data_IF_128423705014
#
_entry.id   IF_128423705014
#
_cell.length_a   1.000
_cell.length_b   1.000
_cell.length_c   1.000
_cell.angle_alpha   90.00
_cell.angle_beta   90.00
_cell.angle_gamma   90.00
#
_symmetry.space_group_name_H-M   'P 1'
#
loop_
_entity.id
_entity.type
_entity.pdbx_description
1 polymer ?
#
# COMPACT_ATOMS: atom_id res chain seq x y z
N UNK A 1 8.60 6.95 11.55
CA UNK A 1 7.98 8.21 11.48
C UNK A 1 8.36 8.78 9.70
N UNK A 2 7.75 8.85 8.96
CA UNK A 2 8.17 9.79 7.69
C UNK A 2 8.16 11.34 8.42
N UNK A 3 9.25 11.79 8.96
CA UNK A 3 8.97 12.98 8.90
C UNK A 3 9.63 14.04 7.59
N UNK A 4 8.17 14.48 7.37
CA UNK A 4 8.14 15.76 6.24
C UNK A 4 7.82 17.06 6.29
N UNK A 5 8.63 18.25 5.77
CA UNK A 5 10.02 18.14 4.70
C UNK A 5 11.25 17.76 5.40
N UNK A 6 11.95 16.95 4.73
CA UNK A 6 13.22 16.79 5.16
C UNK A 6 14.39 18.33 4.76
N UNK A 7 14.09 18.47 5.72
CA UNK A 7 15.31 19.92 5.69
C UNK A 7 16.40 19.53 4.82
N UNK A 8 16.93 20.25 3.95
CA UNK A 8 18.22 20.66 3.04
C UNK A 8 18.38 19.53 1.98
N UNK A 9 17.21 18.45 1.66
CA UNK A 9 18.15 17.61 0.50
C UNK A 9 17.39 17.00 -0.77
N UNK A 10 16.20 17.48 -0.74
CA UNK A 10 14.86 17.15 -1.99
C UNK A 10 14.05 17.90 -1.75
N UNK A 11 13.28 18.51 -2.85
CA UNK A 11 12.12 19.10 -2.82
C UNK A 11 10.66 18.35 -2.43
N UNK A 12 10.20 18.17 -1.64
CA UNK A 12 8.96 17.59 -1.13
C UNK A 12 7.51 17.85 -0.87
N UNK A 13 7.92 18.91 -2.56
CA UNK A 13 6.49 19.21 -3.37
C UNK A 13 6.53 19.54 -4.46
N UNK A 14 5.41 18.93 -5.03
CA UNK A 14 5.63 18.89 -7.26
C UNK A 14 4.77 20.26 -7.35
N UNK A 15 4.94 21.30 -7.78
CA UNK A 15 4.28 22.01 -8.44
C UNK A 15 3.49 21.27 -9.14
N UNK A 16 2.15 21.86 -9.36
CA UNK A 16 0.51 21.53 -10.00
C UNK A 16 0.72 21.94 -11.00
N UNK A 17 1.41 21.75 -12.48
CA UNK A 17 1.09 22.03 -13.93
C UNK A 17 0.52 21.25 -14.63
N UNK A 18 0.12 21.26 -16.42
CA UNK A 18 -0.30 20.76 -16.73
C UNK A 18 0.23 19.07 -17.06
N UNK A 19 1.73 19.48 -17.31
CA UNK A 19 3.01 18.29 -17.38
C UNK A 19 3.26 17.48 -15.99
N UNK A 20 2.77 17.74 -14.92
CA UNK A 20 3.05 17.44 -13.69
C UNK A 20 1.64 16.42 -13.69
N UNK A 21 0.79 16.91 -13.85
CA UNK A 21 -0.87 16.53 -12.94
C UNK A 21 -1.03 15.01 -13.69
N UNK A 22 -0.39 14.39 -14.70
CA UNK A 22 -0.39 13.25 -15.20
C UNK A 22 0.66 12.15 -14.09
N UNK A 23 1.42 12.96 -13.02
CA UNK A 23 2.05 11.98 -12.22
C UNK A 23 1.53 11.77 -10.69
N UNK A 24 0.44 12.87 -10.66
CA UNK A 24 -0.37 13.16 -9.48
C UNK A 24 -1.48 12.19 -9.15
N UNK A 25 -2.15 11.82 -8.62
CA UNK A 25 -3.56 10.87 -8.20
C UNK A 25 -4.56 11.90 -7.31
N UNK A 26 -5.96 12.02 -7.50
CA UNK A 26 -6.42 13.06 -6.90
C UNK A 26 -6.32 12.70 -5.04
N UNK A 27 -6.68 13.56 -4.21
CA UNK A 27 -6.69 13.02 -3.01
C UNK A 27 -7.70 13.21 -2.52
N UNK A 28 -8.77 12.19 -2.92
CA UNK A 28 -10.38 12.24 -3.28
C UNK A 28 -10.82 10.55 -1.91
N UNK A 29 -9.52 10.04 -1.94
CA UNK A 29 -9.75 8.36 -0.73
C UNK A 29 -8.70 7.97 -0.48
N UNK A 30 -8.49 6.54 0.52
CA UNK A 30 -7.27 6.06 0.78
C UNK A 30 -6.76 5.51 -0.70
N UNK A 31 -5.40 5.51 -0.53
CA UNK A 31 -4.31 4.51 -0.77
C UNK A 31 -3.63 3.79 -0.19
N UNK A 32 -3.34 2.39 -0.60
CA UNK A 32 -2.16 1.60 0.13
C UNK A 32 -1.03 1.56 -0.98
N UNK A 33 -0.11 1.78 -0.15
CA UNK A 33 1.18 1.69 -0.49
C UNK A 33 2.23 0.60 -0.16
N UNK A 34 2.63 0.37 -0.84
CA UNK A 34 3.90 -1.11 -0.50
C UNK A 34 5.92 -1.02 -1.14
N UNK A 35 5.94 -1.05 -0.08
CA UNK A 35 7.72 -0.51 -0.32
C UNK A 35 8.08 -1.48 -1.49
N UNK A 36 8.76 -0.52 -2.80
CA UNK A 36 9.15 -1.01 -3.60
C UNK A 36 11.09 -2.04 -3.42
N UNK A 37 11.70 -1.47 -2.92
CA UNK A 37 13.00 -1.77 -2.32
C UNK A 37 12.68 -2.81 -0.83
N UNK A 38 13.01 -4.15 -1.19
CA UNK A 38 13.07 -5.19 0.59
C UNK A 38 13.80 -6.41 -0.47
N UNK A 39 14.83 -6.44 0.79
CA UNK A 39 16.17 -7.22 0.15
C UNK A 39 15.31 -8.61 0.92
N UNK A 40 16.22 -10.00 0.28
CA UNK A 40 15.52 -11.27 0.57
C UNK A 40 15.44 -11.51 1.86
N UNK A 41 16.35 -10.89 2.83
CA UNK A 41 16.76 -11.02 4.55
C UNK A 41 16.32 -10.62 5.38
N UNK A 42 15.30 -9.64 4.50
CA UNK A 42 14.40 -9.01 5.30
C UNK A 42 13.19 -9.70 6.47
N UNK A 43 12.76 -9.18 7.28
CA UNK A 43 11.71 -9.92 7.73
C UNK A 43 10.59 -10.76 7.30
N UNK A 44 10.12 -9.45 6.26
CA UNK A 44 9.13 -9.09 5.48
C UNK A 44 9.54 -8.28 4.27
N UNK A 45 9.09 -9.32 2.91
CA UNK A 45 9.20 -8.34 1.62
C UNK A 45 8.27 -7.58 1.74
N UNK A 46 6.96 -7.80 1.82
CA UNK A 46 5.78 -6.79 1.33
C UNK A 46 5.57 -6.29 2.86
N UNK A 47 5.59 -5.56 2.80
CA UNK A 47 5.09 -4.22 3.83
C UNK A 47 4.49 -3.49 3.19
N UNK A 48 2.84 -3.17 3.94
CA UNK A 48 1.90 -2.36 2.93
C UNK A 48 1.39 -0.99 4.18
N UNK A 49 1.50 -0.02 4.10
CA UNK A 49 0.55 1.11 4.45
C UNK A 49 -0.72 1.48 3.61
N UNK A 50 -1.52 2.23 4.62
CA UNK A 50 -2.69 3.45 4.08
C UNK A 50 -2.29 4.23 4.46
N UNK A 51 -2.41 5.53 3.15
CA UNK A 51 -2.41 6.84 3.24
C UNK A 51 -4.08 7.53 3.38
N UNK A 52 -3.82 8.25 4.32
CA UNK A 52 -5.02 8.64 4.71
C UNK A 52 -5.62 10.12 3.76
N UNK A 53 -6.11 10.49 3.23
CA UNK A 53 -6.30 11.62 2.57
C UNK A 53 -6.82 13.17 3.53
N UNK A 54 -7.10 12.68 4.85
CA UNK A 54 -6.84 13.79 5.13
C UNK A 54 -5.46 14.36 5.94
N UNK A 55 -4.35 13.40 6.01
CA UNK A 55 -3.43 13.59 6.64
C UNK A 55 -2.74 14.75 5.65
N UNK A 56 -3.02 14.85 4.42
CA UNK A 56 -2.73 15.94 3.25
C UNK A 56 -3.63 17.13 3.25
N UNK A 57 -3.55 18.27 3.12
CA UNK A 57 -4.29 18.96 2.93
C UNK A 57 -4.39 19.70 1.61
N UNK A 58 -4.56 18.85 0.52
CA UNK A 58 -4.08 19.08 -1.00
C UNK A 58 -5.12 18.67 -2.09
N UNK A 59 -5.52 18.94 -3.23
CA UNK A 59 -6.42 18.77 -4.09
C UNK A 59 -5.98 16.87 -4.57
N UNK A 60 -4.11 17.06 -4.53
CA UNK A 60 -3.79 16.15 -5.56
C UNK A 60 -2.77 15.63 -4.51
N UNK A 61 -2.03 14.32 -4.76
CA UNK A 61 -1.07 13.86 -3.91
C UNK A 61 0.17 13.04 -4.91
N UNK A 62 1.33 13.05 -5.07
CA UNK A 62 2.55 12.23 -5.61
C UNK A 62 3.12 11.65 -4.81
N UNK A 63 3.24 10.35 -5.23
CA UNK A 63 3.99 9.34 -4.35
C UNK A 63 5.77 9.25 -5.08
N UNK A 64 6.68 8.95 -4.67
CA UNK A 64 8.09 8.96 -4.68
C UNK A 64 7.82 7.29 -5.60
N UNK A 65 9.25 7.16 -6.27
CA UNK A 65 9.21 5.61 -6.99
C UNK A 65 9.85 4.72 -6.17
N UNK A 66 9.96 5.11 -5.14
CA UNK A 66 10.00 3.83 -4.30
C UNK A 66 8.87 3.38 -3.65
N UNK A 67 7.72 3.35 -4.05
CA UNK A 67 6.56 2.72 -3.56
C UNK A 67 5.78 2.19 -4.75
N UNK A 68 5.04 1.15 -4.70
CA UNK A 68 3.96 0.93 -5.40
C UNK A 68 3.11 1.33 -4.94
N UNK A 69 1.91 2.05 -5.52
CA UNK A 69 0.80 2.43 -5.43
C UNK A 69 -0.50 1.70 -5.51
N UNK A 70 -1.33 1.12 -4.82
CA UNK A 70 -2.48 0.48 -5.31
C UNK A 70 -3.63 1.89 -5.22
N UNK A 71 -4.77 1.87 -6.60
CA UNK A 71 -5.55 2.58 -7.05
C UNK A 71 -6.14 1.71 -7.75
N UNK A 72 -8.32 2.27 -7.90
CA UNK A 72 -9.09 2.42 -8.70
C UNK A 72 -8.81 3.16 -9.93
N UNK A 73 -8.48 2.66 -11.32
CA UNK A 73 -8.61 4.33 -12.38
C UNK A 73 -8.10 5.19 -11.29
N UNK A 74 -6.99 5.22 -11.29
CA UNK A 74 -6.64 6.69 -10.51
C UNK A 74 -7.11 7.05 -9.57
N UNK A 75 -8.15 6.74 -9.17
CA UNK A 75 -9.23 6.99 -7.62
C UNK A 75 -8.26 6.02 -6.61
N UNK A 76 -8.72 6.70 -5.14
CA UNK A 76 -8.49 6.23 -4.17
C UNK A 76 -9.68 4.88 -3.55
N UNK A 77 -9.06 4.35 -2.87
CA UNK A 77 -10.12 3.41 -2.03
C UNK A 77 -11.21 4.16 -1.36
N UNK A 78 -12.27 3.73 -0.92
CA UNK A 78 -12.54 3.59 0.28
C UNK A 78 -12.05 2.83 1.89
N UNK A 79 -12.20 3.53 2.68
CA UNK A 79 -11.76 2.75 3.87
C UNK A 79 -11.19 1.53 4.05
N UNK A 80 -12.74 1.18 4.38
CA UNK A 80 -12.73 -0.30 4.73
C UNK A 80 -11.72 -1.65 3.47
N UNK A 81 -11.98 -1.14 2.26
CA UNK A 81 -11.20 -1.99 0.67
C UNK A 81 -9.80 -1.43 1.34
N UNK A 82 -9.45 -0.26 1.67
CA UNK A 82 -8.21 0.14 1.85
C UNK A 82 -7.08 -0.86 3.11
N UNK A 83 -7.92 -0.53 3.67
CA UNK A 83 -7.93 -1.48 5.56
C UNK A 83 -7.41 -3.06 5.04
N UNK A 84 -8.77 -3.58 4.56
CA UNK A 84 -8.62 -4.87 3.75
C UNK A 84 -7.38 -5.25 3.53
N UNK A 85 -7.17 -4.42 2.61
CA UNK A 85 -6.19 -4.57 1.27
C UNK A 85 -4.62 -4.67 2.06
N UNK A 86 -4.55 -3.63 3.09
CA UNK A 86 -3.62 -3.39 3.52
C UNK A 86 -3.55 -4.50 4.75
N UNK A 87 -4.54 -5.41 5.34
CA UNK A 87 -4.02 -6.82 6.19
C UNK A 87 -3.62 -7.58 5.28
N UNK A 88 -4.36 -7.92 4.35
CA UNK A 88 -3.66 -9.06 3.53
C UNK A 88 -2.94 -8.86 2.92
N UNK A 89 -1.89 -7.50 2.16
CA UNK A 89 -0.72 -7.39 1.62
C UNK A 89 0.16 -7.75 2.90
N UNK A 90 0.00 -7.64 4.13
CA UNK A 90 0.90 -7.61 5.56
C UNK A 90 0.15 -9.09 6.13
N UNK A 91 0.20 -9.39 5.65
CA UNK A 91 -0.01 -10.98 5.75
C UNK A 91 0.86 -12.18 6.26
N UNK A 92 1.35 -13.04 6.52
CA UNK A 92 2.52 -13.89 6.28
C UNK A 92 2.30 -15.29 5.39
N UNK A 93 1.08 -14.87 5.11
CA UNK A 93 0.66 -15.97 4.06
C UNK A 93 1.18 -15.11 2.52
N UNK A 94 0.70 -13.97 2.49
CA UNK A 94 0.87 -13.48 0.99
C UNK A 94 2.64 -13.02 1.07
N UNK A 95 3.20 -13.04 2.04
CA UNK A 95 4.54 -12.98 2.10
C UNK A 95 5.31 -14.16 1.65
N UNK A 96 4.75 -15.00 2.22
CA UNK A 96 5.55 -16.52 1.93
C UNK A 96 5.24 -16.99 0.28
N UNK A 97 3.82 -16.48 -0.38
CA UNK A 97 3.24 -16.53 -1.48
C UNK A 97 4.58 -16.21 -2.35
N UNK A 98 4.80 -15.07 -1.94
CA UNK A 98 5.46 -13.62 -3.00
C UNK A 98 6.88 -13.84 -2.78
N UNK A 99 7.68 -15.18 -1.97
CA UNK A 99 9.13 -15.47 -1.68
C UNK A 99 9.25 -16.22 -2.74
N UNK A 100 7.85 -17.45 -3.15
CA UNK A 100 8.12 -18.80 -3.73
C UNK A 100 8.71 -18.21 -5.39
N UNK A 101 8.13 -17.17 -5.89
CA UNK A 101 8.08 -16.65 -7.12
C UNK A 101 8.63 -15.84 -7.25
N UNK A 102 8.91 -14.48 -6.24
CA UNK A 102 10.17 -13.51 -6.35
C UNK A 102 10.94 -13.72 -5.87
N UNK A 103 12.28 -14.08 -6.88
CA UNK A 103 14.27 -13.78 -6.60
C UNK A 103 14.76 -12.97 -6.83
N UNK A 104 13.72 -11.79 -7.44
CA UNK A 104 14.49 -10.09 -6.79
C UNK A 104 14.44 -9.51 -5.80
N UNK A 105 15.53 -8.35 -5.79
CA UNK A 105 15.73 -7.22 -4.30
C UNK A 105 14.15 -6.29 -4.28
N UNK A 106 13.24 -6.50 -5.32
CA UNK A 106 12.29 -5.77 -5.54
C UNK A 106 11.07 -6.43 -5.71
N UNK A 107 10.28 -5.33 -5.55
CA UNK A 107 8.77 -5.96 -5.38
C UNK A 107 8.38 -5.19 -6.46
N UNK A 108 8.00 -5.92 -7.56
CA UNK A 108 8.00 -5.20 -8.44
C UNK A 108 5.80 -5.26 -8.91
N UNK A 109 5.89 -3.73 -9.42
CA UNK A 109 4.46 -4.11 -9.77
C UNK A 109 3.89 -4.85 -10.86
N UNK A 110 4.25 -5.39 -10.92
CA UNK A 110 4.01 -7.23 -12.47
C UNK A 110 3.71 -7.69 -11.35
N UNK A 111 4.30 -8.08 -9.91
CA UNK A 111 4.66 -9.46 -9.39
C UNK A 111 3.22 -8.94 -8.39
N UNK A 112 3.01 -7.85 -7.98
CA UNK A 112 1.82 -7.15 -7.24
C UNK A 112 0.47 -8.02 -8.04
N UNK A 113 1.01 -7.28 -9.33
CA UNK A 113 -0.77 -7.09 -10.46
C UNK A 113 -1.13 -9.08 -10.56
N UNK A 114 -0.31 -9.33 -10.47
CA UNK A 114 -0.34 -10.98 -10.97
C UNK A 114 -0.68 -12.12 -9.72
N UNK A 115 -0.20 -11.53 -8.57
CA UNK A 115 -0.80 -12.16 -7.47
C UNK A 115 -2.76 -12.56 -6.96
N UNK A 116 -3.09 -13.57 -6.74
CA UNK A 116 -4.67 -13.34 -6.48
C UNK A 116 -4.88 -12.70 -5.26
N UNK A 117 -5.90 -11.80 -5.20
CA UNK A 117 -6.49 -10.78 -4.27
C UNK A 117 -7.69 -11.44 -3.35
N UNK A 118 -8.11 -11.56 -2.47
CA UNK A 118 -9.75 -11.79 -1.79
C UNK A 118 -10.41 -10.88 -2.63
N UNK A 119 -11.77 -11.13 -2.44
CA UNK A 119 -12.80 -10.55 -3.52
C UNK A 119 -12.90 -8.99 -2.56
N UNK A 120 -13.83 -8.39 -3.41
CA UNK A 120 -14.19 -7.13 -2.58
C UNK A 120 -14.68 -6.83 -1.35
N UNK A 121 -15.36 -8.06 -1.43
CA UNK A 121 -16.37 -8.27 -0.20
C UNK A 121 -15.57 -8.56 1.03
N UNK A 122 -14.39 -9.58 0.57
CA UNK A 122 -13.56 -10.30 1.84
C UNK A 122 -12.64 -8.95 2.45
N UNK A 123 -11.98 -8.45 1.07
CA UNK A 123 -11.33 -7.23 1.38
C UNK A 123 -12.46 -6.52 2.77
N UNK A 124 -13.17 -5.91 2.37
CA UNK A 124 -14.39 -5.17 2.86
C UNK A 124 -14.38 -5.60 4.22
N UNK A 125 -14.83 -6.67 4.43
CA UNK A 125 -14.82 -7.96 5.76
C UNK A 125 -13.41 -7.60 6.66
N UNK A 126 -12.59 -7.98 6.11
CA UNK A 126 -11.26 -7.39 6.52
C UNK A 126 -10.99 -6.61 7.08
N UNK A 127 -11.23 -5.44 6.36
CA UNK A 127 -11.27 -4.16 6.89
C UNK A 127 -12.00 -3.39 7.92
N UNK A 128 -12.97 -3.99 8.29
CA UNK A 128 -13.69 -3.52 8.85
C UNK A 128 -13.52 -3.88 10.26
N UNK A 129 -12.34 -5.18 10.37
CA UNK A 129 -11.70 -5.69 11.18
C UNK A 129 -10.24 -5.60 11.77
N UNK A 130 -9.70 -5.20 10.72
CA UNK A 130 -7.74 -4.41 10.76
C UNK A 130 -7.90 -3.47 11.66
N UNK A 131 -7.08 -3.21 12.43
CA UNK A 131 -5.76 -2.18 13.23
C UNK A 131 -4.84 -2.31 12.91
N UNK A 132 -4.03 -1.07 12.22
CA UNK A 132 -3.14 -1.23 12.19
C UNK A 132 -2.04 -1.48 13.30
N UNK A 133 -2.23 -1.43 14.33
CA UNK A 133 -1.62 -1.87 15.49
C UNK A 133 -1.75 -3.44 15.66
N UNK A 134 -2.37 -3.79 15.11
CA UNK A 134 -2.02 -5.76 15.09
C UNK A 134 -1.25 -6.33 15.09
N UNK A 135 -0.82 -7.25 16.04
CA UNK A 135 0.20 -7.72 15.89
C UNK A 135 0.24 -9.15 14.28
N UNK A 136 1.16 -9.70 13.97
CA UNK A 136 1.29 -10.57 13.12
C UNK A 136 0.47 -11.13 13.03
N UNK A 137 0.29 -12.15 14.62
CA UNK A 137 -0.45 -13.79 14.64
C UNK A 137 -1.96 -12.94 14.30
N UNK A 138 -2.63 -12.06 15.18
CA UNK A 138 -3.62 -10.99 14.87
C UNK A 138 -3.98 -10.64 13.00
N UNK A 139 -3.10 -10.31 12.41
CA UNK A 139 -3.51 -10.17 11.30
C UNK A 139 -3.71 -11.43 10.52
N UNK A 140 -2.96 -12.79 10.66
CA UNK A 140 -2.81 -13.76 10.10
C UNK A 140 -4.04 -15.04 10.63
N UNK A 141 -4.70 -14.66 12.06
CA UNK A 141 -5.86 -15.27 11.82
C UNK A 141 -7.28 -14.63 11.41
N UNK A 142 -7.18 -13.44 10.96
CA UNK A 142 -8.01 -12.16 10.31
C UNK A 142 -7.98 -12.93 8.87
N UNK A 143 -6.79 -13.48 8.36
CA UNK A 143 -6.86 -14.25 7.40
C UNK A 143 -7.73 -15.55 6.95
N UNK A 144 -7.16 -15.80 7.90
CA UNK A 144 -7.89 -17.23 8.27
C UNK A 144 -9.16 -17.43 8.36
N UNK A 145 -9.54 -16.37 8.57
CA UNK A 145 -11.42 -16.29 8.35
C UNK A 145 -12.40 -16.39 7.32
N UNK A 146 -11.27 -15.78 5.81
CA UNK A 146 -11.72 -15.35 5.16
C UNK A 146 -11.68 -16.74 4.00
N UNK A 147 -13.01 -17.20 3.92
CA UNK A 147 -12.86 -18.16 2.86
C UNK A 147 -13.09 -18.04 1.49
#
# INVERSE_FOLDING_TARGET
>A
QLQYPKEHKKPNAIRVTPDSQKWLLPNNGFYVIVRRFSSKEEKRRIVANVIDPNMIDTKWIGFDNCWNVFHIKKQGFDYETAMGLACFLNSSLLDSYFRIFSGHTQVNATDLRNMKYPSLQNLQLLGKKYDIKMNQKQIDNLIGEIK
#
